data_IF_172530042030
#
_entry.id   IF_172530042030
#
_cell.length_a   1.000
_cell.length_b   1.000
_cell.length_c   1.000
_cell.angle_alpha   90.00
_cell.angle_beta   90.00
_cell.angle_gamma   90.00
#
_symmetry.space_group_name_H-M   'P 1'
#
loop_
_entity.id
_entity.type
_entity.pdbx_description
1 polymer ?
#
# COMPACT_ATOMS: atom_id res chain seq x y z
N UNK A 1 -20.18 17.57 24.81
CA UNK A 1 -18.80 17.91 23.43
C UNK A 1 -17.83 18.25 24.55
N UNK A 2 -18.06 19.04 25.48
CA UNK A 2 -16.38 19.86 26.20
C UNK A 2 -15.40 18.46 26.40
N UNK A 3 -15.88 18.02 27.58
CA UNK A 3 -15.15 16.63 28.01
C UNK A 3 -14.29 15.87 26.88
N UNK A 4 -15.05 15.91 25.97
CA UNK A 4 -14.45 14.80 24.62
C UNK A 4 -12.64 15.44 24.03
N UNK A 5 -13.03 16.91 23.91
CA UNK A 5 -11.90 17.76 23.34
C UNK A 5 -11.32 17.92 24.63
N UNK A 6 -11.62 17.81 25.66
CA UNK A 6 -10.47 17.98 26.88
C UNK A 6 -9.65 17.16 26.65
N UNK A 7 -10.08 15.75 26.97
CA UNK A 7 -9.40 14.10 26.21
C UNK A 7 -8.37 14.24 24.86
N UNK A 8 -8.83 14.77 24.07
CA UNK A 8 -8.36 14.85 22.72
C UNK A 8 -6.89 16.16 22.69
N UNK A 9 -7.46 17.19 23.55
CA UNK A 9 -6.88 18.32 24.30
C UNK A 9 -5.16 17.50 25.01
N UNK A 10 -5.31 16.59 26.03
CA UNK A 10 -4.79 16.14 26.81
C UNK A 10 -3.86 14.85 26.39
N UNK A 11 -4.87 14.31 25.55
CA UNK A 11 -3.30 13.60 24.46
C UNK A 11 -2.78 14.20 23.97
N UNK A 12 -3.16 15.73 23.00
CA UNK A 12 -2.19 16.63 22.84
C UNK A 12 -0.66 16.87 23.50
N UNK A 13 -1.17 17.44 24.89
CA UNK A 13 -0.04 17.79 25.94
C UNK A 13 0.78 16.41 26.12
N UNK A 14 0.24 15.34 26.38
CA UNK A 14 0.98 14.20 26.30
C UNK A 14 1.77 13.96 25.22
N UNK A 15 1.36 14.19 24.47
CA UNK A 15 2.31 13.94 23.16
C UNK A 15 3.24 14.70 23.13
N UNK A 16 3.24 15.71 23.22
CA UNK A 16 4.62 16.69 23.54
C UNK A 16 5.57 16.05 24.04
N UNK A 17 5.65 15.26 25.54
CA UNK A 17 6.63 14.62 25.71
C UNK A 17 6.84 12.92 25.40
N UNK A 18 5.94 12.81 24.24
CA UNK A 18 6.45 11.38 23.49
C UNK A 18 7.67 11.73 22.49
N UNK A 19 8.57 11.61 22.85
CA UNK A 19 10.57 11.73 21.87
C UNK A 19 9.98 11.07 20.64
N UNK A 20 8.86 10.10 20.69
CA UNK A 20 8.85 9.23 18.86
C UNK A 20 8.00 10.49 18.71
N UNK A 21 6.83 11.17 19.00
CA UNK A 21 6.64 12.08 18.21
C UNK A 21 6.68 13.42 17.62
N UNK A 22 7.64 13.85 18.27
CA UNK A 22 8.98 14.59 17.96
C UNK A 22 9.93 14.41 16.85
N UNK A 23 10.15 12.76 16.94
CA UNK A 23 10.87 12.54 15.54
C UNK A 23 10.08 12.29 14.25
N UNK A 24 8.52 11.86 14.72
CA UNK A 24 7.64 12.19 13.49
C UNK A 24 7.87 13.96 13.13
N UNK A 25 7.41 14.63 13.83
CA UNK A 25 7.55 16.07 13.21
C UNK A 25 9.06 16.38 12.54
N UNK A 26 9.77 15.76 13.33
CA UNK A 26 11.39 15.84 13.00
C UNK A 26 11.87 15.58 11.47
N UNK A 27 11.07 13.72 11.07
CA UNK A 27 11.25 13.26 10.15
C UNK A 27 10.49 14.30 9.02
N UNK A 28 9.49 14.60 9.28
CA UNK A 28 8.23 15.74 8.21
C UNK A 28 9.18 17.33 8.27
N UNK A 29 9.93 17.31 9.19
CA UNK A 29 10.73 18.98 8.94
C UNK A 29 12.66 18.91 8.05
N UNK A 30 12.55 17.71 8.00
CA UNK A 30 13.92 17.01 7.20
C UNK A 30 13.41 16.71 5.74
N UNK A 31 12.19 15.64 5.91
CA UNK A 31 11.93 15.19 4.65
C UNK A 31 11.48 16.41 3.45
N UNK A 32 10.32 17.07 4.09
CA UNK A 32 9.83 18.77 3.51
C UNK A 32 10.76 19.33 2.35
N UNK A 33 11.92 19.79 3.74
CA UNK A 33 12.53 20.76 2.88
C UNK A 33 13.64 20.37 1.61
N UNK A 34 14.34 18.91 2.12
CA UNK A 34 14.40 18.24 0.89
C UNK A 34 13.77 18.19 -0.06
N UNK A 35 12.89 17.51 0.20
CA UNK A 35 11.43 17.38 -1.25
C UNK A 35 11.25 18.15 -2.44
N UNK A 36 11.89 19.53 -1.69
CA UNK A 36 11.88 21.15 -2.42
C UNK A 36 12.79 21.64 -2.41
N UNK A 37 14.13 21.06 -1.90
CA UNK A 37 15.47 21.83 -2.33
C UNK A 37 16.41 21.15 -3.61
N UNK A 38 15.81 19.40 -3.70
CA UNK A 38 16.76 18.47 -4.13
C UNK A 38 15.94 18.37 -5.84
N UNK A 39 14.43 18.87 -6.12
CA UNK A 39 13.95 18.65 -7.52
C UNK A 39 14.59 20.24 -8.25
N UNK A 40 15.38 20.04 -9.24
CA UNK A 40 15.69 21.35 -9.74
C UNK A 40 15.12 21.33 -11.50
N UNK A 41 14.64 22.61 -11.58
CA UNK A 41 14.22 23.24 -13.29
C UNK A 41 15.32 23.27 -13.99
N UNK A 42 15.75 22.31 -14.79
CA UNK A 42 16.90 22.12 -15.96
C UNK A 42 16.08 22.55 -17.07
N UNK A 43 17.30 23.00 -18.15
CA UNK A 43 16.96 23.18 -19.59
C UNK A 43 17.14 22.71 -20.59
N UNK A 44 16.92 21.40 -21.22
CA UNK A 44 17.93 20.39 -22.28
C UNK A 44 18.16 21.22 -23.62
N UNK A 45 18.65 20.78 -24.07
CA UNK A 45 19.41 21.49 -25.50
C UNK A 45 18.72 21.48 -26.66
N UNK A 46 17.65 20.87 -26.38
CA UNK A 46 16.29 21.45 -27.03
C UNK A 46 15.61 22.43 -26.95
N UNK A 47 15.74 23.30 -25.66
CA UNK A 47 15.27 24.44 -25.06
C UNK A 47 13.49 23.85 -24.01
N UNK A 48 13.23 22.49 -23.86
CA UNK A 48 12.49 22.39 -23.49
C UNK A 48 12.74 22.05 -21.53
N UNK A 49 12.10 22.74 -20.60
CA UNK A 49 12.13 22.51 -19.73
C UNK A 49 11.87 20.98 -18.82
N UNK A 50 12.71 20.86 -18.03
CA UNK A 50 12.34 19.24 -17.08
C UNK A 50 13.02 19.31 -15.80
N UNK A 51 12.27 18.06 -15.15
CA UNK A 51 12.42 17.90 -13.88
C UNK A 51 13.88 17.65 -13.44
N UNK A 52 14.99 17.50 -13.29
CA UNK A 52 16.13 17.13 -12.94
C UNK A 52 16.36 17.04 -11.33
N UNK A 53 17.49 16.14 -10.95
CA UNK A 53 18.07 16.04 -9.47
C UNK A 53 19.29 17.02 -9.63
N UNK A 54 19.74 17.18 -8.26
CA UNK A 54 20.98 17.81 -8.18
C UNK A 54 22.22 16.83 -8.67
N UNK A 55 22.59 15.92 -8.87
CA UNK A 55 23.67 15.26 -9.13
C UNK A 55 23.26 14.59 -10.62
N UNK A 56 22.40 15.35 -11.80
CA UNK A 56 21.91 15.12 -12.76
C UNK A 56 23.23 15.75 -13.47
N UNK A 57 23.94 15.28 -14.88
CA UNK A 57 24.84 16.13 -15.69
C UNK A 57 23.98 17.04 -16.28
N UNK A 58 25.04 18.39 -16.76
CA UNK A 58 24.18 19.36 -17.31
C UNK A 58 24.09 19.19 -18.92
N UNK A 59 24.22 17.83 -19.44
CA UNK A 59 23.81 17.44 -20.49
C UNK A 59 22.82 16.23 -20.58
N UNK A 60 22.18 16.26 -19.75
CA UNK A 60 20.79 15.19 -19.65
C UNK A 60 19.79 16.13 -20.32
N UNK A 61 19.02 15.01 -21.08
CA UNK A 61 18.43 15.43 -21.80
C UNK A 61 17.04 15.17 -21.67
N UNK A 62 16.58 14.40 -20.71
CA UNK A 62 16.06 13.35 -19.73
C UNK A 62 15.62 13.82 -18.63
N UNK A 63 15.07 14.16 -17.28
CA UNK A 63 15.19 14.03 -16.15
C UNK A 63 14.12 13.21 -15.44
N UNK A 64 13.04 13.43 -14.33
CA UNK A 64 12.42 12.37 -13.50
C UNK A 64 11.19 11.73 -14.46
N UNK A 65 10.79 12.65 -15.51
CA UNK A 65 9.89 12.32 -16.63
C UNK A 65 10.00 11.17 -17.56
N UNK A 66 11.65 10.47 -17.56
CA UNK A 66 11.67 9.59 -17.62
C UNK A 66 10.54 7.89 -16.87
N UNK A 67 10.72 8.71 -15.47
CA UNK A 67 9.78 7.60 -14.76
C UNK A 67 8.74 7.60 -14.88
N UNK A 68 8.07 9.07 -14.95
CA UNK A 68 6.89 9.17 -15.41
C UNK A 68 5.84 8.05 -16.30
N UNK A 69 6.28 7.87 -17.48
CA UNK A 69 5.44 6.47 -18.26
C UNK A 69 5.23 5.60 -17.76
N UNK A 70 6.38 4.81 -16.97
CA UNK A 70 6.09 3.60 -16.49
C UNK A 70 5.02 3.46 -15.15
N UNK A 71 5.17 4.42 -14.35
CA UNK A 71 4.51 5.05 -13.08
C UNK A 71 3.18 5.12 -13.79
N UNK A 72 2.68 5.96 -15.16
CA UNK A 72 1.49 6.26 -15.04
C UNK A 72 0.50 5.08 -16.29
N UNK A 73 1.68 4.09 -16.81
CA UNK A 73 1.38 3.25 -17.71
C UNK A 73 0.70 1.81 -16.64
N UNK A 74 1.53 1.47 -15.80
CA UNK A 74 1.48 0.71 -14.23
C UNK A 74 -0.41 1.36 -13.83
N UNK A 75 0.04 2.19 -13.66
CA UNK A 75 -1.10 2.66 -12.94
C UNK A 75 -2.74 2.55 -13.91
N UNK A 76 -2.50 3.24 -15.05
CA UNK A 76 -3.54 3.19 -16.57
C UNK A 76 -4.18 1.78 -16.82
N UNK A 77 -3.09 0.81 -16.70
CA UNK A 77 -3.25 -0.78 -16.64
C UNK A 77 -4.43 -1.50 -15.54
N UNK A 78 -4.35 -0.91 -14.42
CA UNK A 78 -4.86 -1.21 -13.46
C UNK A 78 -6.18 -0.33 -13.55
N UNK A 79 -6.60 0.96 -13.89
CA UNK A 79 -7.43 1.45 -14.24
C UNK A 79 -8.67 1.25 -15.18
N UNK A 80 -8.01 0.29 -16.04
CA UNK A 80 -8.66 -0.60 -17.01
C UNK A 80 -8.79 -2.09 -16.86
N UNK A 81 -8.47 -1.94 -15.99
CA UNK A 81 -9.26 -3.31 -15.38
C UNK A 81 -7.92 -4.78 -16.22
N UNK A 82 -6.89 -4.27 -16.97
CA UNK A 82 -6.30 -5.55 -17.61
C UNK A 82 -5.49 -6.26 -16.50
N UNK A 83 -5.06 -5.69 -15.43
CA UNK A 83 -4.03 -6.64 -14.55
C UNK A 83 -5.35 -7.54 -14.15
N UNK A 84 -6.74 -7.27 -14.10
CA UNK A 84 -7.72 -8.72 -13.72
C UNK A 84 -7.82 -9.46 -14.67
N UNK A 85 -7.45 -8.92 -15.72
CA UNK A 85 -8.15 -10.10 -17.34
C UNK A 85 -6.77 -10.74 -17.29
N UNK A 86 -5.37 -10.18 -17.39
CA UNK A 86 -4.14 -10.52 -17.04
C UNK A 86 -3.50 -12.16 -16.24
N UNK A 87 -3.97 -11.43 -14.95
CA UNK A 87 -4.13 -12.40 -13.61
C UNK A 87 -5.12 -13.66 -14.18
N UNK A 88 -6.35 -12.88 -14.26
CA UNK A 88 -7.17 -14.14 -14.96
C UNK A 88 -6.40 -15.81 -16.06
N UNK A 89 -6.30 -14.67 -17.03
CA UNK A 89 -5.60 -15.71 -18.08
C UNK A 89 -4.30 -16.62 -17.75
N UNK A 90 -3.08 -16.08 -16.63
CA UNK A 90 -2.07 -16.42 -16.01
C UNK A 90 -3.10 -17.82 -15.21
N UNK A 91 -3.81 -17.44 -14.59
CA UNK A 91 -4.52 -18.66 -13.26
C UNK A 91 -4.88 -19.56 -14.28
N UNK A 92 -5.63 -19.89 -15.39
CA UNK A 92 -6.18 -20.59 -16.66
C UNK A 92 -4.87 -21.29 -17.02
N UNK A 93 -3.83 -20.66 -17.55
CA UNK A 93 -2.56 -21.22 -17.80
C UNK A 93 -1.98 -22.34 -17.05
N UNK A 94 -1.60 -21.53 -15.23
CA UNK A 94 -1.08 -22.27 -14.34
C UNK A 94 -1.86 -23.58 -14.30
N UNK A 95 -3.54 -23.42 -14.08
CA UNK A 95 -4.25 -24.81 -14.00
C UNK A 95 -4.19 -25.79 -14.94
N UNK A 96 -3.75 -25.38 -16.13
CA UNK A 96 -3.65 -26.50 -17.31
C UNK A 96 -2.19 -26.73 -17.20
N UNK A 97 -1.08 -26.15 -16.33
CA UNK A 97 0.55 -26.84 -16.21
C UNK A 97 0.43 -27.75 -15.22
N UNK A 98 -0.47 -27.14 -14.29
CA UNK A 98 -0.56 -28.36 -12.69
C UNK A 98 -1.30 -29.28 -13.68
N UNK A 99 -2.30 -29.65 -14.53
CA UNK A 99 -3.08 -30.41 -14.84
C UNK A 99 -2.09 -31.92 -15.92
N UNK A 100 -0.88 -30.73 -16.22
CA UNK A 100 -0.27 -31.31 -17.48
C UNK A 100 1.07 -32.23 -16.83
N UNK A 101 1.37 -31.54 -15.25
CA UNK A 101 2.15 -32.51 -14.81
C UNK A 101 1.77 -33.55 -13.85
N UNK A 102 0.75 -33.74 -13.29
CA UNK A 102 -0.45 -34.57 -12.97
C UNK A 102 -0.44 -36.09 -13.87
N UNK A 103 -0.64 -35.47 -15.77
CA UNK A 103 -0.32 -36.66 -16.69
C UNK A 103 0.76 -36.90 -16.69
N UNK A 104 2.00 -35.97 -16.98
CA UNK A 104 3.06 -36.46 -17.21
C UNK A 104 3.91 -37.18 -16.04
N UNK A 105 3.26 -36.88 -14.57
CA UNK A 105 3.37 -38.01 -13.59
C UNK A 105 2.98 -39.58 -13.83
N UNK A 106 2.34 -39.73 -13.83
CA UNK A 106 1.39 -40.94 -14.75
C UNK A 106 1.76 -41.62 -15.28
N UNK A 107 1.95 -40.85 -16.54
CA UNK A 107 2.63 -41.97 -17.84
C UNK A 107 3.78 -41.78 -17.51
N UNK A 108 4.93 -41.34 -16.84
CA UNK A 108 6.14 -41.95 -16.30
C UNK A 108 6.29 -43.38 -15.37
N UNK A 109 4.95 -43.07 -14.74
CA UNK A 109 4.77 -44.19 -13.17
C UNK A 109 4.75 -45.29 -14.48
N UNK A 110 3.85 -45.40 -15.47
CA UNK A 110 3.06 -46.53 -16.20
C UNK A 110 4.01 -47.09 -17.05
N UNK A 111 4.55 -46.16 -17.59
CA UNK A 111 6.21 -46.71 -18.00
C UNK A 111 6.59 -47.38 -17.73
N UNK A 112 7.07 -46.75 -16.29
CA UNK A 112 8.29 -47.60 -16.00
C UNK A 112 7.73 -48.78 -14.82
N UNK A 113 6.43 -49.08 -14.60
CA UNK A 113 5.54 -50.06 -13.77
C UNK A 113 5.48 -51.08 -14.95
N UNK A 114 4.21 -50.93 -15.80
CA UNK A 114 3.21 -51.68 -16.83
C UNK A 114 3.66 -51.04 -18.29
N UNK A 115 4.87 -51.54 -18.91
CA UNK A 115 4.54 -50.83 -20.17
C UNK A 115 3.92 -50.95 -21.33
N UNK A 116 2.94 -52.69 -21.02
CA UNK A 116 1.75 -52.63 -22.16
C UNK A 116 0.93 -52.03 -21.69
N UNK A 117 0.12 -51.67 -20.73
CA UNK A 117 -0.76 -51.22 -20.24
C UNK A 117 -1.88 -50.66 -21.05
N UNK A 118 -2.94 -51.00 -21.63
CA UNK A 118 -3.62 -50.22 -22.36
C UNK A 118 -4.54 -48.80 -22.40
N UNK A 119 -3.89 -48.34 -21.08
CA UNK A 119 -4.27 -47.19 -20.18
C UNK A 119 -3.04 -46.44 -20.95
N UNK A 120 -2.45 -46.93 -21.61
CA UNK A 120 -1.17 -45.93 -21.58
C UNK A 120 -1.35 -44.74 -22.52
N UNK A 121 -1.93 -45.11 -23.56
CA UNK A 121 -2.01 -45.00 -25.16
C UNK A 121 -3.18 -43.40 -24.79
N UNK A 122 -4.39 -43.65 -23.60
CA UNK A 122 -4.76 -42.47 -24.30
C UNK A 122 -4.56 -41.49 -22.93
N UNK A 123 -3.46 -41.55 -22.47
CA UNK A 123 -2.91 -40.83 -21.39
C UNK A 123 -1.72 -40.10 -22.30
N UNK A 124 -1.28 -40.38 -23.46
CA UNK A 124 0.10 -40.01 -23.76
C UNK A 124 -0.93 -39.15 -25.06
N UNK A 125 -1.99 -39.36 -25.34
CA UNK A 125 -3.05 -38.22 -26.21
C UNK A 125 -3.65 -37.28 -25.17
N UNK A 126 -4.21 -37.16 -24.14
CA UNK A 126 -4.39 -36.68 -23.11
C UNK A 126 -3.59 -35.32 -23.05
N UNK A 127 -1.78 -35.97 -22.77
CA UNK A 127 -0.90 -35.29 -22.56
C UNK A 127 -0.53 -34.08 -23.86
N UNK A 128 -0.67 -34.96 -24.80
CA UNK A 128 -0.47 -34.14 -26.46
C UNK A 128 -2.01 -32.97 -26.36
N UNK A 129 -2.97 -33.19 -26.16
CA UNK A 129 -3.90 -31.99 -26.04
C UNK A 129 -3.91 -30.89 -25.27
N UNK A 130 -3.03 -31.12 -23.79
CA UNK A 130 -2.84 -30.27 -22.51
C UNK A 130 -1.94 -29.33 -23.45
N UNK A 131 -0.60 -30.27 -23.87
CA UNK A 131 0.55 -29.72 -24.64
C UNK A 131 0.11 -28.78 -25.71
N UNK A 132 -0.76 -29.03 -26.57
CA UNK A 132 -1.26 -28.14 -27.45
C UNK A 132 -1.86 -26.89 -27.00
N UNK A 133 -2.68 -27.42 -26.13
CA UNK A 133 -3.65 -26.24 -25.12
C UNK A 133 -2.81 -24.82 -24.70
N UNK A 134 -1.63 -25.63 -24.10
CA UNK A 134 -0.70 -25.02 -23.17
C UNK A 134 -0.19 -23.74 -24.11
N UNK A 135 -0.01 -24.01 -25.49
CA UNK A 135 0.71 -23.65 -26.38
C UNK A 135 -0.02 -22.26 -26.56
N UNK A 136 -1.43 -22.90 -26.98
CA UNK A 136 -2.28 -21.82 -27.52
C UNK A 136 -2.24 -20.39 -26.38
N UNK A 137 -2.41 -20.70 -25.15
CA UNK A 137 -3.34 -20.04 -23.85
C UNK A 137 -1.87 -19.11 -23.79
N UNK A 138 -0.49 -19.66 -23.64
CA UNK A 138 0.98 -19.14 -23.87
C UNK A 138 0.78 -17.92 -24.94
N UNK A 139 0.63 -18.53 -25.95
CA UNK A 139 0.39 -17.33 -26.90
C UNK A 139 -0.75 -16.34 -26.82
N UNK A 140 -2.04 -16.72 -26.69
CA UNK A 140 -3.16 -15.53 -26.00
C UNK A 140 -2.70 -14.87 -24.87
N UNK A 141 -2.06 -15.25 -23.92
CA UNK A 141 -1.65 -14.57 -22.95
C UNK A 141 -0.06 -13.73 -23.47
N UNK A 142 0.72 -13.78 -24.37
CA UNK A 142 1.49 -13.05 -24.47
C UNK A 142 0.70 -12.13 -25.77
N UNK A 143 0.05 -12.66 -25.99
CA UNK A 143 -0.74 -11.07 -27.44
C UNK A 143 -1.27 -10.38 -26.54
N UNK A 144 -2.04 -10.80 -25.85
CA UNK A 144 -2.78 -10.14 -24.65
C UNK A 144 -1.68 -8.84 -24.02
N UNK A 145 -0.65 -9.31 -23.19
CA UNK A 145 0.06 -8.54 -22.92
C UNK A 145 0.88 -7.43 -23.81
N UNK A 146 1.42 -7.37 -25.14
CA UNK A 146 1.13 -7.07 -26.28
C UNK A 146 0.21 -5.65 -26.65
N UNK A 147 -0.83 -6.22 -26.51
CA UNK A 147 -2.17 -5.45 -27.07
C UNK A 147 -2.32 -4.77 -26.17
N UNK A 148 -2.17 -5.21 -24.41
CA UNK A 148 -2.27 -3.85 -23.56
C UNK A 148 -1.35 -3.15 -23.67
N UNK A 149 -0.05 -3.53 -23.86
CA UNK A 149 1.00 -2.40 -23.70
C UNK A 149 0.56 -1.54 -24.54
N UNK A 150 0.11 -1.79 -26.28
CA UNK A 150 0.09 -0.92 -27.03
C UNK A 150 -0.94 0.15 -26.92
N UNK A 151 -1.85 -0.45 -26.17
CA UNK A 151 -3.72 0.37 -25.81
C UNK A 151 -2.98 1.33 -24.96
N UNK A 152 -2.34 0.63 -23.53
CA UNK A 152 -1.76 1.25 -22.69
C UNK A 152 -1.29 2.50 -23.18
N UNK A 153 -0.19 2.57 -23.75
CA UNK A 153 0.83 3.59 -24.62
C UNK A 153 -0.25 4.53 -25.84
N UNK A 154 -0.98 3.96 -26.21
CA UNK A 154 -1.60 5.09 -26.72
C UNK A 154 -2.83 5.80 -26.53
N UNK A 155 -3.10 5.26 -25.24
CA UNK A 155 -4.27 6.02 -24.20
C UNK A 155 -3.85 7.17 -23.67
N UNK A 156 -1.97 6.85 -23.14
CA UNK A 156 -1.14 7.54 -22.40
C UNK A 156 -0.92 9.11 -23.41
N UNK A 157 -0.63 8.37 -24.45
CA UNK A 157 -0.47 9.49 -25.66
C UNK A 157 -1.57 10.37 -25.60
N UNK A 158 -2.69 9.93 -26.25
CA UNK A 158 -3.90 10.54 -26.09
C UNK A 158 -4.14 11.49 -24.81
N UNK A 159 -3.75 11.24 -23.69
CA UNK A 159 -4.66 11.41 -22.38
C UNK A 159 -3.25 12.54 -21.58
N UNK A 160 -1.89 12.70 -22.40
CA UNK A 160 -0.85 12.99 -22.06
C UNK A 160 -0.04 14.20 -23.47
N UNK A 161 -0.74 14.43 -24.80
CA UNK A 161 -0.78 15.17 -25.38
C UNK A 161 -0.39 16.70 -25.68
N UNK A 162 -1.18 17.37 -24.59
CA UNK A 162 -0.98 18.61 -24.10
C UNK A 162 -0.07 18.95 -22.84
N UNK A 163 0.49 17.50 -21.82
CA UNK A 163 1.33 17.34 -21.19
C UNK A 163 2.53 17.81 -21.22
N UNK A 164 3.49 18.78 -20.82
CA UNK A 164 5.19 18.83 -20.88
C UNK A 164 5.45 18.55 -19.85
N UNK A 165 6.53 17.93 -20.52
CA UNK A 165 8.15 17.32 -19.99
C UNK A 165 8.10 18.00 -18.40
N UNK A 166 8.15 18.80 -18.00
CA UNK A 166 8.14 19.12 -16.68
C UNK A 166 7.05 18.93 -15.98
N UNK A 167 6.06 19.13 -16.46
CA UNK A 167 4.64 18.24 -15.51
C UNK A 167 4.91 17.21 -14.68
N UNK A 168 5.02 16.03 -16.55
CA UNK A 168 5.65 14.92 -16.26
C UNK A 168 6.46 14.44 -14.86
N UNK A 169 7.81 15.25 -14.96
CA UNK A 169 8.25 15.34 -14.01
C UNK A 169 8.20 15.65 -12.45
N UNK A 170 7.31 16.59 -12.22
CA UNK A 170 6.60 17.23 -11.35
C UNK A 170 5.75 16.54 -10.68
N UNK A 171 4.76 15.90 -11.43
CA UNK A 171 3.63 14.68 -11.12
C UNK A 171 4.22 13.18 -10.07
N UNK A 172 5.29 12.77 -11.64
CA UNK A 172 6.31 11.90 -10.30
C UNK A 172 7.53 11.97 -9.30
N UNK A 173 7.97 13.37 -9.31
CA UNK A 173 8.44 13.64 -7.53
C UNK A 173 7.50 13.61 -6.90
N UNK A 174 6.20 14.13 -6.85
CA UNK A 174 5.34 14.47 -6.20
C UNK A 174 4.76 13.45 -5.70
N UNK A 175 4.51 12.08 -6.56
CA UNK A 175 4.11 10.78 -6.26
C UNK A 175 5.36 9.95 -5.59
N UNK A 176 6.24 9.72 -6.14
CA UNK A 176 7.62 9.30 -5.15
C UNK A 176 7.67 10.06 -3.76
N UNK A 177 7.56 11.20 -3.13
CA UNK A 177 7.29 11.93 -2.08
C UNK A 177 5.98 11.04 -1.66
N UNK A 178 5.18 11.42 -2.09
CA UNK A 178 3.91 10.80 -1.54
C UNK A 178 3.87 9.20 -1.01
N UNK A 179 4.30 8.89 -1.90
CA UNK A 179 5.05 7.05 -1.32
C UNK A 179 5.70 7.18 -0.08
N UNK A 180 6.71 7.54 -0.18
CA UNK A 180 7.73 7.73 0.52
C UNK A 180 7.10 8.26 1.96
N UNK A 181 6.78 9.63 2.06
CA UNK A 181 5.86 10.13 3.34
C UNK A 181 4.95 9.06 3.63
N UNK A 182 4.25 8.40 3.17
CA UNK A 182 3.39 7.05 3.41
C UNK A 182 4.16 6.07 3.86
N UNK A 183 5.09 5.89 3.17
CA UNK A 183 5.81 4.52 4.26
C UNK A 183 6.65 4.98 5.82
N UNK A 184 7.46 5.70 5.47
CA UNK A 184 8.22 6.55 6.38
C UNK A 184 7.47 6.83 7.89
N UNK A 185 6.11 8.23 7.55
CA UNK A 185 5.59 8.30 8.44
C UNK A 185 4.59 7.52 9.30
N UNK A 186 4.25 6.31 8.24
CA UNK A 186 2.84 5.35 9.33
C UNK A 186 4.36 4.44 10.18
N UNK A 187 5.33 4.16 9.81
CA UNK A 187 6.67 3.74 9.93
C UNK A 187 6.84 4.26 11.70
N UNK A 188 7.03 5.62 11.82
CA UNK A 188 6.99 6.04 13.06
C UNK A 188 5.53 6.33 13.52
N UNK A 189 4.60 6.58 12.87
CA UNK A 189 3.78 6.52 13.81
C UNK A 189 2.80 5.48 14.74
N UNK A 190 3.36 4.55 13.96
CA UNK A 190 3.44 2.96 14.79
C UNK A 190 3.72 2.96 16.09
N UNK A 191 5.05 3.22 16.23
CA UNK A 191 5.71 3.94 17.44
C UNK A 191 5.18 4.57 18.51
N UNK A 192 4.54 6.26 17.79
CA UNK A 192 3.38 6.89 18.47
C UNK A 192 2.48 5.70 19.15
N UNK A 193 1.69 5.23 18.28
CA UNK A 193 0.49 4.63 18.74
C UNK A 193 0.70 3.27 19.70
N UNK A 194 1.77 3.09 19.42
CA UNK A 194 2.02 1.35 20.95
C UNK A 194 1.65 2.45 22.21
N UNK A 195 2.08 3.42 22.31
CA UNK A 195 2.37 3.84 23.98
C UNK A 195 0.69 4.50 24.38
N UNK A 196 0.15 4.88 23.55
CA UNK A 196 -1.28 5.79 23.47
C UNK A 196 -2.26 4.65 24.60
N UNK A 197 -2.51 3.90 23.86
CA UNK A 197 -3.44 2.85 24.74
C UNK A 197 -2.70 2.23 26.16
N UNK A 198 -1.68 1.40 26.28
CA UNK A 198 -1.27 0.63 27.37
C UNK A 198 -0.71 2.03 28.20
N UNK A 199 -0.23 2.60 28.32
CA UNK A 199 -0.25 4.39 28.91
C UNK A 199 -1.40 4.55 29.56
N UNK A 200 -3.05 4.92 29.01
CA UNK A 200 -3.45 4.79 29.11
C UNK A 200 -4.44 4.10 30.44
N UNK A 201 -3.90 3.02 30.48
CA UNK A 201 -4.55 1.65 31.31
C UNK A 201 -3.76 1.31 32.59
N UNK A 202 -2.60 2.17 32.20
CA UNK A 202 -1.73 1.97 33.51
C UNK A 202 -2.03 2.48 34.59
N UNK A 203 -2.01 1.41 35.91
CA UNK A 203 -2.37 2.16 37.37
C UNK A 203 -2.34 3.59 37.34
N UNK A 204 -2.96 4.26 38.22
CA UNK A 204 -2.83 5.82 38.65
C UNK A 204 -3.36 6.59 37.64
N UNK A 205 -3.25 6.41 36.10
CA UNK A 205 -3.67 7.24 35.24
C UNK A 205 -5.04 7.02 34.97
N UNK A 206 -5.31 5.56 34.81
CA UNK A 206 -6.90 5.57 34.62
C UNK A 206 -7.76 5.59 35.81
N UNK A 207 -7.29 5.81 37.30
CA UNK A 207 -7.87 6.05 38.23
C UNK A 207 -8.54 7.33 38.43
N UNK A 208 -7.61 8.52 37.83
CA UNK A 208 -7.35 9.98 37.63
C UNK A 208 -8.59 9.88 36.79
N UNK A 209 -8.86 9.42 35.62
CA UNK A 209 -9.46 9.87 34.49
C UNK A 209 -10.63 9.17 34.72
N UNK A 210 -11.07 8.22 35.47
CA UNK A 210 -12.05 7.77 36.29
C UNK A 210 -13.17 8.58 37.24
N UNK A 211 -11.88 8.82 38.07
CA UNK A 211 -12.56 10.29 39.16
C UNK A 211 -13.40 11.39 38.78
N UNK A 212 -13.21 11.44 37.22
CA UNK A 212 -14.24 12.53 36.47
C UNK A 212 -15.02 11.70 35.82
N UNK A 213 -16.46 12.14 35.89
CA UNK A 213 -17.72 11.84 35.19
C UNK A 213 -17.79 11.87 33.87
N UNK A 214 -16.82 11.00 33.54
CA UNK A 214 -16.54 10.53 31.78
C UNK A 214 -17.15 9.19 31.68
N UNK A 215 -18.08 9.25 30.63
CA UNK A 215 -17.92 7.82 30.23
C UNK A 215 -17.08 7.19 29.57
N UNK A 216 -16.97 6.10 29.60
CA UNK A 216 -15.84 5.10 29.23
C UNK A 216 -15.41 5.05 27.88
N UNK A 217 -16.45 5.13 26.61
CA UNK A 217 -16.40 5.00 25.37
C UNK A 217 -15.51 7.03 25.21
N UNK A 218 -15.88 7.79 25.73
CA UNK A 218 -15.28 9.31 25.32
C UNK A 218 -13.55 9.12 25.45
N UNK A 219 -13.50 7.97 26.74
CA UNK A 219 -11.66 8.42 27.03
C UNK A 219 -11.32 7.25 25.78
N UNK A 220 -11.90 6.00 25.61
CA UNK A 220 -10.93 5.11 24.31
C UNK A 220 -11.43 5.29 22.83
N UNK A 221 -12.52 6.40 22.59
CA UNK A 221 -12.50 6.93 21.19
C UNK A 221 -11.79 8.42 21.37
N UNK A 222 -11.72 9.35 22.67
CA UNK A 222 -11.01 9.95 22.13
C UNK A 222 -9.62 10.41 22.55
N UNK A 223 -9.27 9.38 22.49
CA UNK A 223 -7.70 8.60 22.98
C UNK A 223 -7.15 8.15 21.37
N UNK A 224 -8.35 7.48 20.75
CA UNK A 224 -8.17 7.45 19.24
C UNK A 224 -8.06 8.21 18.51
N UNK A 225 -9.41 9.30 18.55
CA UNK A 225 -9.35 10.17 17.68
C UNK A 225 -8.59 11.12 17.96
N UNK A 226 -8.15 11.35 18.97
CA UNK A 226 -6.80 12.60 19.24
C UNK A 226 -5.98 12.23 19.02
N UNK A 227 -4.99 10.55 18.98
CA UNK A 227 -3.79 10.46 18.02
C UNK A 227 -3.92 10.54 16.59
N UNK A 228 -4.90 10.29 15.88
CA UNK A 228 -5.84 10.35 14.86
C UNK A 228 -5.11 11.58 14.53
N UNK A 229 -5.91 12.50 14.71
CA UNK A 229 -5.86 13.75 14.33
C UNK A 229 -4.68 14.67 14.35
N UNK A 230 -3.60 14.45 15.48
CA UNK A 230 -2.76 14.82 15.43
C UNK A 230 -1.65 14.42 14.34
N UNK A 231 -1.46 12.82 14.20
CA UNK A 231 -1.48 12.79 12.89
C UNK A 231 -1.50 13.19 11.49
N UNK A 232 -3.42 13.42 11.48
CA UNK A 232 -3.38 14.20 10.47
C UNK A 232 -3.09 15.27 10.01
N UNK A 233 -3.09 16.32 11.34
CA UNK A 233 -2.78 17.57 10.73
C UNK A 233 -1.29 17.82 10.60
N UNK A 234 -0.27 17.00 10.97
CA UNK A 234 1.31 16.75 11.15
C UNK A 234 0.94 16.42 9.46
N UNK A 235 0.91 15.65 8.79
CA UNK A 235 0.32 14.63 7.50
C UNK A 235 -0.10 16.33 6.65
N UNK A 236 -1.20 16.92 6.89
CA UNK A 236 -1.51 18.21 6.00
C UNK A 236 -0.79 19.00 6.26
N UNK A 237 0.24 19.48 7.20
CA UNK A 237 1.29 21.07 7.45
C UNK A 237 2.05 20.16 6.27
N UNK A 238 2.31 18.92 5.88
CA UNK A 238 3.36 18.59 5.34
C UNK A 238 3.05 18.08 3.78
N UNK A 239 2.05 18.12 3.65
CA UNK A 239 1.48 17.49 1.99
C UNK A 239 1.46 19.49 1.80
N UNK A 240 0.94 20.28 2.58
CA UNK A 240 0.61 21.83 1.67
C UNK A 240 1.60 21.99 1.94
N UNK A 241 3.10 21.72 2.74
CA UNK A 241 4.49 22.42 2.59
C UNK A 241 5.16 22.50 1.50
N UNK A 242 4.98 21.10 0.88
CA UNK A 242 5.34 20.27 0.38
C UNK A 242 4.39 21.05 -1.64
N UNK A 243 3.33 21.10 -1.48
CA UNK A 243 2.48 21.27 -2.72
C UNK A 243 2.99 22.95 -2.70
N UNK A 244 2.74 23.99 -2.01
CA UNK A 244 3.53 25.71 -2.28
C UNK A 244 4.97 25.49 -2.22
N UNK A 245 5.51 24.81 -1.83
CA UNK A 245 7.18 24.90 -2.38
C UNK A 245 7.76 24.22 -3.27
N UNK A 246 6.93 23.08 -3.81
CA UNK A 246 7.33 22.68 -5.30
C UNK A 246 6.64 23.69 -6.32
N UNK A 247 5.14 23.54 -6.20
CA UNK A 247 4.30 25.05 -6.95
C UNK A 247 5.24 26.17 -6.92
N UNK A 248 5.72 26.44 -6.19
CA UNK A 248 6.25 28.08 -6.26
C UNK A 248 7.70 28.07 -6.73
N UNK A 249 8.60 26.80 -6.80
CA UNK A 249 9.70 26.67 -7.69
C UNK A 249 9.49 25.90 -9.31
N UNK A 250 8.53 25.35 -9.31
CA UNK A 250 8.24 24.78 -10.72
C UNK A 250 7.07 25.32 -11.79
N UNK A 251 6.48 26.35 -10.99
CA UNK A 251 5.17 26.71 -11.56
C UNK A 251 3.65 26.58 -11.71
N UNK A 252 3.83 24.92 -11.39
CA UNK A 252 3.01 23.90 -11.38
C UNK A 252 2.48 23.36 -10.48
N UNK A 253 0.90 23.63 -10.17
CA UNK A 253 0.26 23.76 -9.28
C UNK A 253 -0.96 22.57 -9.43
N UNK A 254 -0.17 21.43 -8.67
CA UNK A 254 -0.74 20.26 -9.10
C UNK A 254 -1.65 19.18 -7.85
N UNK A 255 -3.37 19.84 -8.15
CA UNK A 255 -4.17 19.75 -6.90
C UNK A 255 -3.93 18.03 -6.56
N UNK A 256 -4.09 17.13 -7.85
CA UNK A 256 -4.45 15.64 -7.56
C UNK A 256 -3.57 15.52 -6.39
N UNK A 257 -2.53 15.93 -6.51
CA UNK A 257 -1.49 15.26 -4.54
C UNK A 257 -2.22 15.23 -3.87
N UNK A 258 -3.21 16.18 -3.17
CA UNK A 258 -4.47 16.05 -2.09
C UNK A 258 -4.80 13.95 -2.16
N UNK A 259 -4.64 13.76 -3.15
CA UNK A 259 -5.84 12.63 -3.67
C UNK A 259 -4.88 11.77 -2.78
N UNK A 260 -3.63 11.61 -2.27
CA UNK A 260 -2.82 10.43 -1.48
C UNK A 260 -3.14 10.68 0.09
N UNK A 261 -3.64 11.56 0.35
CA UNK A 261 -3.97 12.25 1.61
C UNK A 261 -4.86 11.57 2.27
N UNK A 262 -6.28 11.50 1.63
CA UNK A 262 -7.19 10.67 2.08
C UNK A 262 -6.37 9.26 2.49
N UNK A 263 -6.21 8.56 1.22
CA UNK A 263 -5.41 6.64 2.09
C UNK A 263 -4.15 6.94 2.40
N UNK A 264 -3.46 7.83 3.43
CA UNK A 264 -2.49 7.38 4.35
C UNK A 264 -3.63 7.57 5.28
N UNK A 265 -4.65 8.74 5.57
CA UNK A 265 -5.06 8.75 7.06
C UNK A 265 -6.19 7.31 7.04
N UNK A 266 -6.93 6.96 6.04
CA UNK A 266 -7.20 5.82 6.12
C UNK A 266 -6.20 4.64 6.93
N UNK A 267 -5.17 4.47 5.92
CA UNK A 267 -4.06 3.59 6.65
C UNK A 267 -3.32 3.72 8.12
N UNK A 268 -3.45 4.86 8.62
CA UNK A 268 -3.27 5.64 9.72
C UNK A 268 -3.99 5.05 10.98
N UNK A 269 -5.59 4.94 10.86
CA UNK A 269 -5.96 5.07 11.24
C UNK A 269 -6.42 3.67 11.74
N UNK A 270 -6.42 2.82 10.13
CA UNK A 270 -6.52 1.01 10.59
C UNK A 270 -5.40 0.88 11.20
N UNK A 271 -3.70 0.91 10.85
CA UNK A 271 -2.77 0.67 11.74
C UNK A 271 -3.26 1.46 13.31
N UNK A 272 -3.56 2.05 13.50
CA UNK A 272 -3.80 2.80 14.46
C UNK A 272 -5.00 1.61 15.49
N UNK A 273 -5.87 1.04 15.11
CA UNK A 273 -7.13 0.41 15.82
C UNK A 273 -6.73 -0.98 15.71
N UNK A 274 -5.37 -1.90 14.97
CA UNK A 274 -4.92 -2.76 15.34
C UNK A 274 -4.08 -2.84 16.17
N UNK A 275 -3.00 -1.40 16.35
CA UNK A 275 -2.29 -1.46 17.60
C UNK A 275 -2.85 -1.06 19.13
N UNK A 276 -3.75 -0.16 18.61
CA UNK A 276 -4.68 -0.27 19.72
C UNK A 276 -5.51 -1.19 20.18
N UNK A 277 -6.10 -2.18 19.25
CA UNK A 277 -6.60 -3.40 20.19
C UNK A 277 -5.26 -4.47 20.59
N UNK A 278 -3.91 -4.69 19.63
CA UNK A 278 -2.98 -5.68 20.97
C UNK A 278 -2.51 -4.59 21.78
N UNK A 279 -2.48 -3.63 21.64
CA UNK A 279 -2.09 -2.35 23.17
C UNK A 279 -3.09 -3.08 24.55
N UNK A 280 -4.44 -3.00 23.91
CA UNK A 280 -5.55 -3.76 25.01
C UNK A 280 -4.88 -4.47 25.96
N UNK A 281 -5.17 -5.63 24.73
CA UNK A 281 -4.89 -7.20 25.27
C UNK A 281 -3.38 -7.50 26.05
N UNK A 282 -2.45 -6.73 25.55
CA UNK A 282 -1.12 -7.27 26.19
C UNK A 282 -0.72 -6.09 27.33
N UNK A 283 -1.76 -5.20 27.47
CA UNK A 283 -1.25 -4.15 28.50
C UNK A 283 0.30 -3.58 28.45
N UNK A 284 0.76 -3.86 27.50
CA UNK A 284 2.56 -3.58 27.49
C UNK A 284 2.89 -2.67 25.72
N UNK A 285 3.48 -1.50 25.69
CA UNK A 285 3.96 -0.36 24.92
C UNK A 285 4.87 -1.32 24.27
N UNK A 286 5.61 -1.92 24.99
CA UNK A 286 6.47 -2.62 24.02
C UNK A 286 6.23 -4.39 22.89
N UNK A 287 5.17 -4.77 23.81
CA UNK A 287 4.66 -5.91 22.99
C UNK A 287 3.92 -5.22 21.66
N UNK A 288 2.95 -4.32 21.91
CA UNK A 288 2.32 -3.09 20.70
C UNK A 288 3.15 -2.94 19.59
N UNK A 289 4.06 -2.21 20.15
CA UNK A 289 5.25 -1.93 19.29
C UNK A 289 5.85 -3.23 18.34
N UNK A 290 6.12 -3.98 18.70
CA UNK A 290 6.72 -4.97 18.45
C UNK A 290 5.33 -5.96 17.56
N UNK A 291 4.76 -6.14 17.65
CA UNK A 291 3.30 -6.97 16.90
C UNK A 291 2.57 -6.23 15.79
N UNK A 292 2.40 -4.67 16.50
CA UNK A 292 2.32 -3.93 15.37
C UNK A 292 3.43 -3.80 13.75
N UNK A 293 4.73 -3.97 14.67
CA UNK A 293 5.72 -3.65 13.18
C UNK A 293 5.87 -5.20 12.58
N UNK A 294 5.62 -6.41 13.11
CA UNK A 294 5.68 -7.39 12.53
C UNK A 294 4.39 -7.42 11.77
N UNK A 295 3.10 -6.99 12.14
CA UNK A 295 2.22 -6.80 11.14
C UNK A 295 2.42 -5.83 10.08
N UNK A 296 2.98 -4.80 10.32
CA UNK A 296 3.33 -3.60 9.02
C UNK A 296 4.67 -3.66 8.28
N UNK A 297 5.39 -4.29 8.78
CA UNK A 297 6.89 -4.56 7.94
C UNK A 297 6.69 -5.90 7.53
N UNK A 298 6.06 -7.10 8.15
CA UNK A 298 6.59 -8.13 7.67
C UNK A 298 5.12 -8.82 7.18
N UNK A 299 4.58 -8.62 7.88
CA UNK A 299 2.89 -9.36 7.39
C UNK A 299 2.44 -8.39 6.15
N UNK A 300 2.62 -7.46 6.00
CA UNK A 300 1.86 -6.34 4.88
C UNK A 300 2.92 -6.76 3.60
N UNK A 301 4.60 -6.40 3.56
CA UNK A 301 4.95 -6.82 3.08
C UNK A 301 4.94 -8.52 2.21
N UNK A 302 4.72 -9.52 3.28
CA UNK A 302 4.31 -10.89 2.68
C UNK A 302 2.94 -10.56 2.14
N UNK A 303 2.16 -9.82 2.45
CA UNK A 303 1.02 -9.66 1.53
C UNK A 303 1.38 -9.10 0.32
N UNK A 304 1.63 -7.99 -0.09
CA UNK A 304 2.43 -7.39 -1.45
C UNK A 304 2.88 -8.50 -2.52
N UNK A 305 4.22 -9.04 -1.76
CA UNK A 305 4.57 -9.65 -2.62
C UNK A 305 3.42 -11.13 -3.25
N UNK A 306 3.15 -12.21 -2.05
CA UNK A 306 2.15 -12.59 -2.60
C UNK A 306 1.28 -12.47 -3.34
N UNK A 307 0.90 -11.05 -3.01
CA UNK A 307 0.15 -10.49 -4.29
C UNK A 307 0.47 -10.58 -5.63
N UNK A 308 1.78 -10.07 -6.03
CA UNK A 308 2.50 -9.73 -7.17
C UNK A 308 2.62 -11.05 -7.78
N UNK A 309 3.14 -12.19 -6.64
CA UNK A 309 3.77 -13.35 -6.39
C UNK A 309 3.71 -14.72 -7.71
N UNK A 310 2.22 -13.99 -8.26
CA UNK A 310 1.24 -14.76 -9.29
C UNK A 310 2.91 -15.40 -10.42
N UNK A 311 3.84 -14.16 -10.72
CA UNK A 311 4.65 -14.46 -11.63
C UNK A 311 6.18 -14.39 -11.27
N UNK A 312 6.32 -15.20 -10.34
CA UNK A 312 7.77 -15.74 -10.00
C UNK A 312 7.94 -16.97 -9.95
N UNK A 313 9.22 -16.95 -10.93
CA UNK A 313 9.58 -18.45 -10.92
C UNK A 313 9.98 -19.98 -10.25
N UNK A 314 10.17 -19.13 -9.09
CA UNK A 314 10.66 -20.40 -8.22
C UNK A 314 9.45 -20.60 -6.78
N UNK A 315 8.85 -19.86 -6.66
CA UNK A 315 7.67 -20.34 -5.96
C UNK A 315 5.96 -20.49 -6.57
N UNK A 316 5.93 -19.89 -8.10
CA UNK A 316 4.67 -19.98 -8.43
C UNK A 316 4.24 -21.65 -8.95
N UNK A 317 5.05 -22.53 -8.45
CA UNK A 317 4.96 -23.90 -8.83
C UNK A 317 3.98 -24.69 -7.56
N UNK A 318 4.24 -23.81 -6.68
CA UNK A 318 3.49 -24.50 -5.46
C UNK A 318 1.60 -24.28 -5.13
N UNK A 319 1.28 -25.28 -5.53
CA UNK A 319 -0.75 -24.68 -5.61
C UNK A 319 -1.13 -24.12 -4.42
N UNK A 320 -0.64 -24.82 -3.31
CA UNK A 320 -0.96 -24.38 -1.32
C UNK A 320 -0.84 -22.67 -1.42
N UNK A 321 0.49 -22.18 -1.93
CA UNK A 321 0.89 -20.83 -2.28
C UNK A 321 0.09 -19.83 -3.09
N UNK A 322 -0.26 -20.10 -3.91
CA UNK A 322 -1.12 -19.25 -4.05
C UNK A 322 -2.57 -19.28 -3.99
N UNK A 323 -3.34 -20.56 -3.67
CA UNK A 323 -4.40 -20.33 -2.63
C UNK A 323 -4.22 -19.54 -1.40
N UNK A 324 -3.50 -19.47 -0.63
CA UNK A 324 -2.60 -18.76 0.04
C UNK A 324 -3.09 -17.74 -0.08
N UNK A 325 -2.20 -17.46 -0.93
CA UNK A 325 -2.12 -15.70 -1.50
C UNK A 325 -3.64 -14.87 -1.68
N UNK A 326 -4.29 -15.39 -2.50
CA UNK A 326 -5.74 -15.60 -2.78
C UNK A 326 -6.30 -14.99 -1.55
N UNK A 327 -6.35 -16.41 -0.50
CA UNK A 327 -7.53 -16.14 0.54
C UNK A 327 -6.93 -14.78 1.64
N UNK A 328 -5.55 -14.79 0.93
CA UNK A 328 -4.53 -13.33 2.15
C UNK A 328 -5.31 -12.17 1.58
N UNK A 329 -5.44 -12.31 0.08
CA UNK A 329 -6.03 -10.67 -0.29
C UNK A 329 -7.88 -9.94 0.48
N UNK A 330 -8.31 -11.16 1.06
CA UNK A 330 -9.60 -11.21 1.35
C UNK A 330 -9.71 -10.78 2.83
N UNK A 331 -8.47 -11.94 3.53
CA UNK A 331 -8.78 -11.60 5.23
C UNK A 331 -7.96 -10.29 5.91
N UNK A 332 -6.45 -10.12 5.10
CA UNK A 332 -6.08 -9.29 5.54
C UNK A 332 -6.05 -7.93 4.66
N UNK A 333 -6.11 -6.69 5.65
CA UNK A 333 -5.84 -5.50 5.33
C UNK A 333 -4.26 -5.21 4.65
N UNK A 334 -4.15 -4.54 3.47
CA UNK A 334 -2.60 -4.39 3.32
C UNK A 334 -2.53 -2.56 2.75
N UNK A 335 -1.64 -2.00 3.46
CA UNK A 335 -0.82 -0.57 3.14
C UNK A 335 0.03 -1.07 2.10
N UNK A 336 0.56 -1.83 1.02
CA UNK A 336 0.81 -1.98 -0.12
C UNK A 336 -0.13 -1.48 -1.20
N UNK A 337 -1.59 -1.67 -1.53
CA UNK A 337 -2.37 -1.43 -2.18
C UNK A 337 -3.01 -0.10 -1.98
N UNK A 338 -3.09 -0.19 -0.50
CA UNK A 338 -3.55 1.71 -0.53
C UNK A 338 -2.37 2.46 -0.51
N UNK A 339 -1.01 2.24 -0.37
CA UNK A 339 -0.27 3.01 -1.15
C UNK A 339 -0.15 3.21 -2.40
N UNK A 340 0.03 2.21 -3.40
CA UNK A 340 -0.30 1.99 -4.80
C UNK A 340 -1.41 2.87 -5.15
N UNK A 341 -2.62 3.26 -4.13
CA UNK A 341 -3.97 3.81 -4.40
C UNK A 341 -3.79 5.47 -4.48
N UNK A 342 -2.88 6.04 -3.28
CA UNK A 342 -2.14 7.02 -2.88
C UNK A 342 -1.66 7.59 -4.23
N UNK A 343 -0.82 6.42 -4.66
CA UNK A 343 0.13 7.16 -6.18
C UNK A 343 -0.38 7.24 -7.33
N UNK A 344 -1.35 6.56 -7.32
CA UNK A 344 -2.00 6.55 -8.69
C UNK A 344 -3.32 8.03 -8.25
N UNK A 345 -3.83 8.85 -7.64
CA UNK A 345 -4.03 9.44 -6.96
C UNK A 345 -3.46 10.54 -7.17
N UNK A 346 -2.33 10.74 -7.26
CA UNK A 346 -1.45 11.72 -7.65
C UNK A 346 -1.34 11.74 -8.92
N UNK A 347 -1.26 10.65 -9.80
CA UNK A 347 -1.03 10.83 -10.86
C UNK A 347 -1.98 11.03 -11.90
N UNK A 348 -3.41 11.47 -10.87
CA UNK A 348 -4.75 11.91 -11.95
C UNK A 348 -5.45 10.73 -12.28
N UNK A 349 -5.02 9.14 -11.91
CA UNK A 349 -5.00 7.78 -12.50
C UNK A 349 -6.40 7.39 -11.63
N UNK A 350 -7.17 6.83 -11.46
CA UNK A 350 -8.29 6.82 -10.35
C UNK A 350 -8.54 5.29 -10.42
N UNK A 351 -7.30 4.76 -9.29
CA UNK A 351 -7.07 3.40 -8.66
C UNK A 351 -8.09 3.39 -7.50
N UNK A 352 -8.95 3.16 -7.40
CA UNK A 352 -9.74 3.01 -6.20
C UNK A 352 -10.20 1.60 -5.95
N UNK A 353 -9.31 0.93 -4.37
CA UNK A 353 -9.11 -0.47 -3.98
C UNK A 353 -10.28 -0.71 -3.37
N UNK A 354 -11.38 -0.98 -3.84
CA UNK A 354 -12.57 -1.29 -3.23
C UNK A 354 -12.77 -2.36 -2.28
N UNK A 355 -11.60 -3.45 -3.06
CA UNK A 355 -11.55 -4.89 -1.91
C UNK A 355 -10.92 -4.66 -0.66
N UNK A 356 -9.71 -3.92 -0.86
CA UNK A 356 -9.29 -3.43 0.24
C UNK A 356 -9.48 -2.39 1.16
N UNK A 357 -10.44 -1.45 0.56
CA UNK A 357 -10.82 -0.70 1.23
C UNK A 357 -12.18 -1.07 2.27
N UNK A 358 -12.92 -2.16 1.90
CA UNK A 358 -14.12 -2.52 2.50
C UNK A 358 -13.70 -3.64 3.89
N UNK A 359 -12.01 -4.47 3.48
CA UNK A 359 -11.67 -5.57 4.11
C UNK A 359 -10.88 -4.34 5.47
N UNK A 360 -10.16 -3.25 5.04
CA UNK A 360 -9.56 -2.24 6.08
C UNK A 360 -11.05 -1.86 7.12
N UNK A 361 -11.93 -1.18 6.21
CA UNK A 361 -13.33 -1.37 7.41
C UNK A 361 -13.79 -2.11 7.87
N UNK A 362 -13.94 -3.24 7.56
CA UNK A 362 -14.32 -4.36 8.46
C UNK A 362 -13.44 -4.61 9.75
N UNK A 363 -11.88 -4.75 9.30
CA UNK A 363 -10.55 -4.57 10.87
C UNK A 363 -10.67 -3.54 11.35
N UNK A 364 -11.27 -2.51 10.67
CA UNK A 364 -11.28 -1.33 11.59
C UNK A 364 -12.30 -1.29 12.71
N UNK A 365 -14.00 -1.52 12.16
CA UNK A 365 -14.56 -2.07 12.89
C UNK A 365 -14.48 -2.88 14.24
N UNK A 366 -14.06 -4.25 13.84
CA UNK A 366 -13.88 -5.55 14.88
C UNK A 366 -12.55 -4.67 15.59
N UNK A 367 -11.72 -4.08 15.08
CA UNK A 367 -10.44 -3.71 16.35
C UNK A 367 -11.23 -2.94 17.39
N UNK A 368 -11.59 -2.05 17.00
CA UNK A 368 -12.32 -0.42 17.46
C UNK A 368 -13.65 -1.34 18.11
N UNK A 369 -14.49 -1.84 17.94
CA UNK A 369 -15.56 -2.72 18.48
C UNK A 369 -15.00 -3.81 19.82
N UNK A 370 -13.76 -4.61 19.31
CA UNK A 370 -13.84 -5.31 20.34
C UNK A 370 -13.08 -4.95 21.62
N UNK A 371 -12.24 -4.00 21.44
CA UNK A 371 -11.24 -3.31 21.83
C UNK A 371 -12.32 -2.28 22.79
N UNK A 372 -13.12 -2.08 22.46
CA UNK A 372 -13.89 -1.06 23.24
C UNK A 372 -14.99 -1.92 23.86
N UNK A 373 -15.22 -3.15 23.64
CA UNK A 373 -16.46 -3.92 24.42
C UNK A 373 -15.19 -4.57 25.84
N UNK A 374 -13.86 -5.04 25.76
CA UNK A 374 -13.25 -5.30 26.42
C UNK A 374 -12.16 -4.44 27.45
N UNK A 375 -12.66 -2.97 27.14
CA UNK A 375 -12.44 -1.58 27.27
C UNK A 375 -13.69 -1.32 28.33
N UNK A 376 -14.58 -1.72 28.28
CA UNK A 376 -15.92 -1.39 29.22
C UNK A 376 -15.89 -2.55 30.44
N UNK A 377 -15.95 -3.95 30.08
CA UNK A 377 -15.76 -5.11 30.85
C UNK A 377 -14.75 -5.26 31.96
N UNK A 378 -13.61 -4.66 31.39
CA UNK A 378 -12.54 -5.10 32.54
C UNK A 378 -12.75 -3.68 33.42
N UNK A 379 -12.50 -3.87 34.63
CA UNK A 379 -11.81 -2.48 35.79
C UNK A 379 -10.65 -2.74 35.60
N UNK A 380 -9.87 -1.22 35.81
CA UNK A 380 -8.86 -0.87 35.20
C UNK A 380 -7.98 -0.38 36.40
#
# INVERSE_FOLDING_TARGET
MTAFWAIVHDTWRQSKHQWVMLLLIGAVVLIVPASIIFPQVRTAPDGSEFLGTVFQKDTAQTGMEAGWEGLYADALRDELGYDEEITKKSEELNKLLDQLQDVDYEVKRLQATEPDNSGLKPLIEKRREFEQERDRRQHDLFNLRQYVREEVNRITEERTADTSKMQKGVEYWLSSMATFLFQITLFIYLFVCAGFVPEMIRAGSIDLVLSKPIRRWHIYYGKYLGGLLLYAVTLLIAYAVMFVGVGLRTGIWHWQFFGGLPMTLFSAALLFSIIAWVGLWTRSTLMSAILGLVYYVIVDTAIGYLGDLGGAPFIADIPAVKEIAEVTKFIFPSFVWLRESAEAAVLSVYVFPWKHLIVGVIWLVICLGTSYNRFRINDY
#
